data_IF_045423694640
#
_entry.id   IF_045423694640
#
_cell.length_a   1.000
_cell.length_b   1.000
_cell.length_c   1.000
_cell.angle_alpha   90.00
_cell.angle_beta   90.00
_cell.angle_gamma   90.00
#
_symmetry.space_group_name_H-M   'P 1'
#
loop_
_entity.id
_entity.type
_entity.pdbx_description
1 polymer ?
#
# COMPACT_ATOMS: atom_id res chain seq x y z
N UNK A 1 -15.04 -16.75 2.16
CA UNK A 1 -14.05 -17.26 2.34
C UNK A 1 -12.69 -17.58 1.08
N UNK A 2 -11.56 -16.78 1.72
CA UNK A 2 -10.27 -16.50 1.19
C UNK A 2 -9.11 -17.40 1.84
N UNK A 3 -8.33 -18.13 0.65
CA UNK A 3 -7.15 -18.59 1.04
C UNK A 3 -5.80 -17.05 0.66
N UNK A 4 -4.53 -17.50 1.66
CA UNK A 4 -3.76 -16.29 0.80
C UNK A 4 -2.65 -17.59 0.59
N UNK A 5 -1.74 -16.71 -0.52
CA UNK A 5 -0.62 -17.29 -0.63
C UNK A 5 0.13 -16.08 -0.72
N UNK A 6 1.59 -17.09 0.42
CA UNK A 6 2.23 -15.50 0.34
C UNK A 6 3.81 -15.73 -0.33
N UNK A 7 4.14 -14.22 -0.85
CA UNK A 7 5.40 -14.10 -1.82
C UNK A 7 5.10 -14.52 -3.20
N UNK A 8 4.17 -14.64 -3.64
CA UNK A 8 4.20 -15.36 -4.68
C UNK A 8 4.34 -13.85 -6.04
N UNK A 9 5.11 -14.88 -7.16
CA UNK A 9 5.59 -14.21 -8.30
C UNK A 9 4.17 -13.75 -9.20
N UNK A 10 4.69 -12.32 -9.33
CA UNK A 10 3.53 -12.00 -10.25
C UNK A 10 4.07 -10.81 -10.90
N UNK A 11 2.83 -10.67 -12.33
CA UNK A 11 3.58 -9.43 -13.10
C UNK A 11 4.73 -9.13 -14.13
N UNK A 12 4.52 -8.36 -14.63
CA UNK A 12 5.99 -8.32 -15.99
C UNK A 12 7.18 -8.16 -15.59
N UNK A 13 6.96 -7.58 -14.86
CA UNK A 13 8.62 -7.82 -13.74
C UNK A 13 9.02 -8.51 -12.95
N UNK A 14 8.33 -9.76 -12.71
CA UNK A 14 8.27 -10.50 -11.56
C UNK A 14 8.42 -10.29 -10.10
N UNK A 15 8.08 -9.50 -10.06
CA UNK A 15 7.85 -8.69 -8.42
C UNK A 15 7.10 -10.40 -7.69
N UNK A 16 7.51 -10.46 -6.18
CA UNK A 16 6.66 -11.22 -5.37
C UNK A 16 5.66 -10.01 -4.66
N UNK A 17 4.58 -10.63 -4.49
CA UNK A 17 3.36 -10.03 -3.74
C UNK A 17 3.56 -10.67 -2.75
N UNK A 18 3.18 -9.91 -1.06
CA UNK A 18 3.32 -10.37 -0.04
C UNK A 18 2.32 -11.32 0.33
N UNK A 19 0.86 -11.03 -0.71
CA UNK A 19 -0.24 -11.72 -0.02
C UNK A 19 -0.85 -11.76 -1.18
N UNK A 20 -1.63 -12.96 -1.76
CA UNK A 20 -2.38 -13.36 -2.94
C UNK A 20 -3.13 -13.68 -2.19
N UNK A 21 -5.09 -12.78 -1.91
CA UNK A 21 -5.73 -13.70 -1.65
C UNK A 21 -6.87 -14.12 -2.71
N UNK A 22 -7.26 -15.23 -2.68
CA UNK A 22 -8.16 -16.03 -3.39
C UNK A 22 -9.81 -16.55 -2.37
N UNK A 23 -10.82 -16.04 -3.49
CA UNK A 23 -11.64 -16.74 -3.20
C UNK A 23 -12.17 -18.05 -3.31
N UNK A 24 -11.74 -19.40 -2.46
CA UNK A 24 -12.20 -20.26 -2.67
C UNK A 24 -13.56 -20.70 -3.31
N UNK A 25 -14.32 -20.23 -3.17
CA UNK A 25 -15.92 -20.37 -3.80
C UNK A 25 -15.49 -19.84 -5.16
N UNK A 26 -14.76 -19.25 -5.72
CA UNK A 26 -14.83 -18.94 -7.14
C UNK A 26 -15.12 -17.75 -7.36
N UNK A 27 -16.16 -16.99 -6.59
CA UNK A 27 -17.38 -15.80 -7.02
C UNK A 27 -16.23 -14.54 -7.09
N UNK A 28 -15.51 -14.38 -6.29
CA UNK A 28 -14.87 -12.84 -6.41
C UNK A 28 -13.31 -13.28 -7.02
N UNK A 29 -12.69 -12.30 -7.27
CA UNK A 29 -11.67 -11.70 -7.86
C UNK A 29 -10.57 -11.94 -7.15
N UNK A 30 -9.21 -12.76 -7.30
CA UNK A 30 -8.03 -12.32 -6.86
C UNK A 30 -7.64 -10.80 -6.55
N UNK A 31 -6.69 -11.05 -4.99
CA UNK A 31 -6.62 -9.75 -4.43
C UNK A 31 -5.16 -9.83 -4.36
N UNK A 32 -4.55 -9.14 -5.00
CA UNK A 32 -3.07 -8.91 -4.85
C UNK A 32 -2.57 -7.77 -3.72
N UNK A 33 -2.20 -8.24 -2.71
CA UNK A 33 -1.99 -7.45 -1.36
C UNK A 33 -0.35 -7.48 -1.11
N UNK A 34 0.13 -5.93 -1.17
CA UNK A 34 1.64 -5.17 -1.12
C UNK A 34 1.73 -4.18 0.27
N UNK A 35 2.48 -4.84 1.16
CA UNK A 35 1.95 -4.20 2.52
C UNK A 35 3.98 -3.53 2.70
N UNK A 36 3.23 -2.73 3.51
CA UNK A 36 4.69 -1.42 3.10
C UNK A 36 4.38 -0.61 4.56
N UNK A 37 5.51 -1.06 5.55
CA UNK A 37 5.55 -0.51 6.61
C UNK A 37 6.22 0.92 6.85
N UNK A 38 5.81 1.64 7.54
CA UNK A 38 5.36 3.11 7.78
C UNK A 38 6.17 3.16 8.67
N UNK A 39 7.18 4.03 8.88
CA UNK A 39 8.36 4.25 9.84
C UNK A 39 8.68 5.60 9.84
N UNK A 40 8.23 6.52 9.38
CA UNK A 40 9.18 7.99 9.60
C UNK A 40 7.41 8.61 9.94
N UNK A 41 7.86 9.38 11.20
CA UNK A 41 7.08 9.97 11.94
C UNK A 41 7.36 11.71 11.67
N UNK A 42 6.40 12.53 10.89
CA UNK A 42 6.45 13.48 10.98
C UNK A 42 6.16 14.83 12.01
N UNK A 43 5.58 13.53 13.28
CA UNK A 43 5.00 14.54 14.08
C UNK A 43 3.39 15.10 13.87
N UNK A 44 3.11 15.51 15.15
CA UNK A 44 1.70 15.97 14.76
C UNK A 44 0.78 14.99 14.37
N UNK A 45 0.73 13.70 14.51
CA UNK A 45 -0.10 12.84 13.91
C UNK A 45 0.17 12.30 12.53
N UNK A 46 1.13 12.52 12.05
CA UNK A 46 1.32 12.59 10.41
C UNK A 46 2.63 11.46 9.86
N UNK A 47 2.61 10.24 9.59
CA UNK A 47 3.32 9.53 9.13
C UNK A 47 3.63 9.02 7.76
N UNK A 48 4.71 9.27 7.15
CA UNK A 48 4.81 9.48 5.53
C UNK A 48 5.54 8.19 5.24
N UNK A 49 5.49 7.89 4.11
CA UNK A 49 6.02 6.83 3.41
C UNK A 49 6.36 6.97 1.66
N UNK A 50 7.64 6.93 1.17
CA UNK A 50 8.74 6.16 1.90
C UNK A 50 9.91 7.23 2.55
N UNK A 51 10.31 6.46 3.48
CA UNK A 51 11.28 7.11 4.71
C UNK A 51 12.97 7.28 3.58
N UNK A 52 13.07 6.91 2.26
CA UNK A 52 13.87 7.03 1.38
C UNK A 52 13.56 7.02 -0.08
N UNK A 53 14.30 7.12 -1.05
CA UNK A 53 13.74 6.69 -2.12
C UNK A 53 14.13 5.45 -2.99
N UNK A 54 12.59 4.79 -3.11
CA UNK A 54 12.71 3.35 -3.11
C UNK A 54 11.96 3.16 -4.58
N UNK A 55 12.75 2.74 -5.68
CA UNK A 55 12.60 1.98 -7.01
C UNK A 55 11.83 0.82 -6.96
N UNK A 56 12.43 0.20 -5.96
CA UNK A 56 11.77 -1.01 -5.91
C UNK A 56 9.95 -1.22 -5.39
N UNK A 57 9.78 -0.30 -4.76
CA UNK A 57 8.54 0.22 -4.14
C UNK A 57 7.81 0.51 -5.12
N UNK A 58 8.35 2.15 -6.22
CA UNK A 58 7.70 2.44 -7.41
C UNK A 58 7.55 0.99 -8.41
N UNK A 59 8.79 -0.25 -8.54
CA UNK A 59 8.39 -1.36 -9.48
C UNK A 59 6.95 -1.99 -8.85
N UNK A 60 6.98 -1.87 -7.09
CA UNK A 60 5.38 -2.89 -6.58
C UNK A 60 4.49 -1.99 -7.54
N UNK A 61 4.31 -0.51 -7.17
CA UNK A 61 3.15 0.03 -7.45
C UNK A 61 2.66 -0.21 -9.27
N UNK A 62 3.63 -0.24 -10.23
CA UNK A 62 3.14 -0.82 -11.43
C UNK A 62 2.94 -2.10 -11.38
N UNK A 63 3.24 -2.78 -10.99
CA UNK A 63 2.77 -4.55 -11.22
C UNK A 63 1.67 -4.39 -10.62
N UNK A 64 1.04 -3.49 -9.53
CA UNK A 64 -0.14 -3.63 -8.69
C UNK A 64 -1.18 -3.55 -9.69
N UNK A 65 -0.72 -2.10 -10.46
CA UNK A 65 -1.63 -1.18 -12.06
C UNK A 65 -1.97 -2.69 -13.17
N UNK A 66 -0.74 -3.14 -13.21
CA UNK A 66 -0.68 -4.67 -14.13
C UNK A 66 -1.84 -5.52 -13.75
N UNK A 67 -2.26 -6.22 -12.49
CA UNK A 67 -2.61 -6.68 -11.92
C UNK A 67 -4.11 -6.01 -11.93
N UNK A 68 -4.31 -4.96 -11.50
CA UNK A 68 -5.72 -4.28 -11.72
C UNK A 68 -6.26 -4.39 -13.36
N UNK A 69 -5.25 -3.88 -14.30
CA UNK A 69 -5.63 -3.82 -15.77
C UNK A 69 -5.41 -5.10 -16.54
N UNK A 70 -5.16 -6.50 -15.50
CA UNK A 70 -5.62 -8.05 -15.93
C UNK A 70 -7.06 -8.09 -15.61
N UNK A 71 -7.80 -7.48 -14.54
CA UNK A 71 -9.12 -7.93 -14.11
C UNK A 71 -9.08 -7.98 -12.86
N UNK A 72 -8.11 -7.97 -11.96
CA UNK A 72 -7.72 -8.77 -10.49
C UNK A 72 -7.91 -7.38 -10.00
N UNK A 73 -7.75 -7.69 -8.36
CA UNK A 73 -7.85 -6.70 -7.53
C UNK A 73 -6.54 -6.80 -7.12
N UNK A 74 -5.73 -5.11 -6.76
CA UNK A 74 -4.63 -4.68 -5.93
C UNK A 74 -4.94 -3.78 -5.06
N UNK A 75 -4.27 -4.10 -3.73
CA UNK A 75 -4.60 -3.46 -2.71
C UNK A 75 -2.86 -2.98 -2.32
N UNK A 76 -2.58 -1.72 -2.08
CA UNK A 76 -1.36 -1.49 -1.16
C UNK A 76 -2.14 -1.06 0.12
N UNK A 77 -1.19 -1.74 1.08
CA UNK A 77 -1.74 -1.71 2.78
C UNK A 77 -0.28 -1.46 3.60
N UNK A 78 -0.58 0.11 4.25
CA UNK A 78 0.35 0.68 4.80
C UNK A 78 0.35 0.16 6.27
N UNK A 79 0.95 -0.66 6.86
CA UNK A 79 1.19 -0.83 7.85
C UNK A 79 2.29 0.17 8.87
N UNK A 80 1.85 0.90 9.99
CA UNK A 80 2.37 1.84 11.03
C UNK A 80 1.56 1.06 11.97
N UNK A 81 3.58 1.14 12.89
CA UNK A 81 3.97 0.59 13.78
C UNK A 81 4.28 1.64 15.35
N UNK A 82 4.08 2.37 14.89
CA UNK A 82 3.84 3.48 16.04
C UNK A 82 2.44 4.38 16.01
N UNK A 83 2.56 5.19 17.34
CA UNK A 83 1.24 5.04 18.24
C UNK A 83 1.14 6.34 17.64
N UNK A 84 -0.28 7.25 18.20
CA UNK A 84 -0.74 8.63 17.93
C UNK A 84 -0.47 8.93 16.18
N UNK A 85 -0.58 8.05 15.39
CA UNK A 85 -0.93 8.39 14.13
C UNK A 85 -2.27 8.66 13.23
N UNK A 86 -2.61 10.19 13.05
CA UNK A 86 -3.80 10.18 12.55
C UNK A 86 -3.87 10.01 10.94
N UNK A 87 -2.96 10.50 10.34
CA UNK A 87 -3.24 10.22 8.98
C UNK A 87 -1.75 9.94 8.09
N UNK A 88 -1.56 8.96 7.55
CA UNK A 88 -0.05 9.05 6.45
C UNK A 88 -0.84 9.58 4.97
N UNK A 89 0.20 10.28 4.15
CA UNK A 89 0.93 10.94 3.59
C UNK A 89 2.18 10.37 2.40
N UNK A 90 1.95 10.24 1.52
CA UNK A 90 3.11 10.21 0.92
C UNK A 90 4.27 11.25 0.67
N UNK A 91 5.30 10.76 0.97
CA UNK A 91 6.94 11.42 0.97
C UNK A 91 7.18 12.01 -0.23
N UNK A 92 6.44 12.64 -0.82
CA UNK A 92 6.90 13.29 -2.32
C UNK A 92 8.33 14.33 -2.31
N UNK A 93 8.34 14.97 -0.93
CA UNK A 93 9.68 15.90 -0.82
C UNK A 93 10.87 14.91 -0.76
N UNK A 94 10.71 13.56 -0.46
CA UNK A 94 11.85 11.85 -0.45
C UNK A 94 11.96 11.51 -1.94
N UNK A 95 10.75 10.82 -2.63
CA UNK A 95 10.81 10.51 -3.46
C UNK A 95 9.39 10.53 -4.11
N UNK A 96 9.86 11.52 -4.91
CA UNK A 96 8.78 12.11 -5.87
C UNK A 96 7.73 11.09 -7.20
N UNK A 97 9.31 10.41 -7.29
CA UNK A 97 8.46 9.38 -8.48
C UNK A 97 7.63 8.33 -7.77
N UNK A 98 7.86 7.81 -6.91
CA UNK A 98 7.29 6.91 -5.85
C UNK A 98 5.53 7.80 -5.66
N UNK A 99 5.47 9.07 -5.46
CA UNK A 99 4.24 9.49 -5.12
C UNK A 99 3.60 10.10 -5.93
N UNK A 100 4.24 10.01 -7.63
CA UNK A 100 3.75 10.22 -8.65
C UNK A 100 3.01 8.93 -9.57
N UNK A 101 3.47 8.07 -9.29
CA UNK A 101 3.04 6.23 -9.41
C UNK A 101 2.59 6.19 -8.37
N UNK A 102 2.23 6.18 -7.29
CA UNK A 102 1.04 5.78 -6.48
C UNK A 102 -0.18 6.79 -6.80
N UNK A 103 0.04 7.82 -6.78
CA UNK A 103 -1.31 8.98 -7.68
C UNK A 103 -1.88 8.01 -9.09
N UNK A 104 -0.86 7.84 -10.11
CA UNK A 104 -1.60 6.90 -10.42
C UNK A 104 -2.05 5.83 -10.72
N UNK A 105 -1.44 4.94 -9.40
CA UNK A 105 -1.99 3.47 -9.30
C UNK A 105 -3.55 3.50 -9.42
N UNK A 106 -3.49 4.36 -7.83
CA UNK A 106 -5.17 5.19 -6.92
C UNK A 106 -6.05 5.59 -8.39
N UNK A 107 -5.53 6.27 -9.78
CA UNK A 107 -6.32 6.63 -10.57
C UNK A 107 -6.89 5.71 -11.72
N UNK A 108 -5.97 4.33 -11.64
CA UNK A 108 -6.19 3.00 -12.22
C UNK A 108 -7.17 2.13 -11.35
N UNK A 109 -7.20 2.12 -10.51
CA UNK A 109 -8.32 1.40 -8.84
C UNK A 109 -7.65 0.72 -8.20
N UNK A 110 -6.04 1.11 -8.07
CA UNK A 110 -5.60 -0.04 -7.00
C UNK A 110 -5.87 0.66 -5.71
N UNK A 111 -6.43 -0.33 -5.09
CA UNK A 111 -7.05 0.31 -3.48
C UNK A 111 -5.83 0.45 -2.68
N UNK A 112 -5.88 1.58 -1.11
CA UNK A 112 -5.04 2.02 -0.80
C UNK A 112 -5.53 2.02 0.99
N UNK A 113 -4.87 1.18 1.69
CA UNK A 113 -5.66 0.97 3.00
C UNK A 113 -4.37 1.36 4.03
N UNK A 114 -4.55 1.69 4.98
CA UNK A 114 -3.81 2.14 6.26
C UNK A 114 -4.11 1.28 7.57
N UNK A 115 -3.67 0.53 8.22
CA UNK A 115 -4.13 0.29 9.57
C UNK A 115 -2.59 0.98 10.29
N UNK A 116 -3.14 1.16 11.88
CA UNK A 116 -2.40 1.29 12.75
C UNK A 116 -1.74 -0.22 13.45
N UNK A 117 -1.10 -0.54 13.94
CA UNK A 117 -0.56 -1.79 15.04
C UNK A 117 0.44 -1.36 16.33
N UNK A 118 -0.36 -2.09 17.11
CA UNK A 118 0.36 -2.10 18.30
C UNK A 118 0.95 -3.69 18.56
N UNK A 119 2.61 -3.07 19.23
CA UNK A 119 3.31 -4.18 19.03
C UNK A 119 3.57 -4.50 20.17
N UNK A 120 3.70 -5.28 20.66
CA UNK A 120 3.95 -6.18 21.82
C UNK A 120 5.32 -7.17 22.05
N UNK A 121 5.88 -7.38 23.19
CA UNK A 121 6.81 -8.67 22.79
C UNK A 121 6.58 -10.22 22.28
N UNK A 122 4.70 -10.20 22.69
CA UNK A 122 3.77 -11.23 22.35
C UNK A 122 3.61 -11.26 20.92
N UNK A 123 2.92 -10.39 20.80
CA UNK A 123 1.75 -10.10 19.30
C UNK A 123 1.89 -8.78 18.66
N UNK A 124 1.61 -8.87 17.49
CA UNK A 124 1.03 -7.28 17.11
C UNK A 124 -0.18 -7.60 16.60
N UNK A 125 -1.04 -6.10 16.94
CA UNK A 125 -2.46 -5.92 17.13
C UNK A 125 -2.90 -4.78 16.19
N UNK A 126 -3.23 -5.14 15.08
CA UNK A 126 -3.72 -4.16 14.32
C UNK A 126 -5.33 -3.78 14.49
N UNK A 127 -5.48 -2.34 15.39
CA UNK A 127 -5.83 -2.25 15.77
C UNK A 127 -7.30 -0.73 15.70
N UNK A 128 -6.51 -0.06 14.46
CA UNK A 128 -7.41 0.74 13.99
C UNK A 128 -7.27 1.36 12.51
N UNK A 129 -8.31 1.74 11.60
CA UNK A 129 -7.71 2.43 9.97
C UNK A 129 -7.52 3.48 10.37
N UNK A 130 -6.51 4.14 9.73
CA UNK A 130 -6.16 5.17 9.68
C UNK A 130 -5.87 5.81 8.14
N UNK A 131 -6.59 6.93 8.34
CA UNK A 131 -7.14 8.19 7.39
C UNK A 131 -5.68 8.23 6.87
N UNK A 132 -5.43 7.84 5.33
CA UNK A 132 -4.42 8.16 4.07
C UNK A 132 -4.69 8.17 2.87
N UNK A 133 -4.09 9.18 2.34
CA UNK A 133 -3.63 9.45 0.85
C UNK A 133 -4.48 10.72 0.65
N UNK A 134 -5.69 11.15 1.52
CA UNK A 134 -6.41 12.19 1.23
C UNK A 134 -5.70 13.49 0.83
N UNK A 135 -4.75 14.05 1.22
CA UNK A 135 -4.17 14.76 0.76
C UNK A 135 -2.88 14.56 0.12
N UNK A 136 -3.08 13.27 -0.94
CA UNK A 136 -2.20 13.60 -2.14
C UNK A 136 -2.49 14.72 -3.08
N UNK A 137 -2.13 15.46 -2.21
CA UNK A 137 -2.94 16.76 -3.46
C UNK A 137 -2.68 17.26 -4.73
N UNK A 138 -1.66 17.64 -4.79
CA UNK A 138 -0.83 18.69 -5.79
C UNK A 138 -1.17 17.32 -7.27
N UNK A 139 -0.65 16.40 -6.68
CA UNK A 139 -0.59 15.34 -8.11
C UNK A 139 -1.76 14.81 -8.87
N UNK A 140 -2.96 14.81 -7.85
CA UNK A 140 -3.92 14.53 -8.49
C UNK A 140 -5.11 15.87 -8.92
N UNK A 141 -4.71 17.01 -8.72
CA UNK A 141 -5.51 18.30 -9.16
C UNK A 141 -4.79 19.70 -10.10
N UNK A 142 -3.73 18.58 -10.67
CA UNK A 142 -2.76 19.73 -11.65
C UNK A 142 -3.79 19.42 -13.55
N UNK A 143 -4.29 18.65 -12.90
CA UNK A 143 -5.37 18.29 -14.32
C UNK A 143 -6.18 19.21 -14.92
#
# INVERSE_FOLDING_TARGET
RRSSDLEVPYGEEKSRIDFLLKDSAGGLRDCYVEVKNVTMDRGKGLATFPDSVTSRGTKHLRELISMVESGHRSVLFFCVQFTNVERIEVAADIDPVYAQTLTLAISRGVEVMALGAKISAEEIVLHKPINCLQDLPMLERED
#
